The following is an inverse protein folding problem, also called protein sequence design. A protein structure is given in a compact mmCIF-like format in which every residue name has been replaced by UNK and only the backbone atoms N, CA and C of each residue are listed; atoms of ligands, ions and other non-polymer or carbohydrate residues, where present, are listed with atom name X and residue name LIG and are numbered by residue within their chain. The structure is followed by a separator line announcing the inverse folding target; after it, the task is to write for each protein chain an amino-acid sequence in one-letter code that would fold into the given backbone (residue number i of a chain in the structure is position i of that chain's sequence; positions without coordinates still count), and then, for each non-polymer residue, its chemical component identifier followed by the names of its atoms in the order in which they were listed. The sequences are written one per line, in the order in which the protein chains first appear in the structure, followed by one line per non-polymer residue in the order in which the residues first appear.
data_IF_619370624878
#
_entry.id   IF_619370624878
#
_cell.length_a   1.000
_cell.length_b   1.000
_cell.length_c   1.000
_cell.angle_alpha   90.00
_cell.angle_beta   90.00
_cell.angle_gamma   90.00
#
_symmetry.space_group_name_H-M   'P 1'
#
loop_
_entity.id
_entity.type
_entity.pdbx_description
1 polymer ?
#
# COMPACT_ATOMS: atom_id res chain seq x y z
N UNK A 1 9.15 0.02 13.04
CA UNK A 1 9.90 -1.29 12.23
C UNK A 1 11.45 -0.84 11.66
N UNK A 2 12.21 -2.08 11.41
CA UNK A 2 13.41 -0.99 10.01
C UNK A 2 12.43 -0.77 8.44
N UNK A 3 12.99 0.06 8.45
CA UNK A 3 12.46 0.84 6.76
C UNK A 3 12.17 -0.42 6.11
N UNK A 4 13.54 -1.52 5.57
CA UNK A 4 12.95 -2.18 4.59
C UNK A 4 11.59 -3.15 5.01
N UNK A 5 11.44 -3.37 5.92
CA UNK A 5 9.98 -4.33 6.57
C UNK A 5 8.74 -3.44 5.69
N UNK A 6 8.87 -2.24 5.88
CA UNK A 6 7.77 -1.53 5.58
C UNK A 6 7.64 -1.29 3.94
N UNK A 7 8.83 -0.87 3.09
CA UNK A 7 8.80 -1.25 1.98
C UNK A 7 8.50 -2.21 1.17
N UNK A 8 9.03 -3.39 1.66
CA UNK A 8 7.91 -5.12 1.25
C UNK A 8 6.57 -4.75 1.47
N UNK A 9 5.92 -4.39 3.18
CA UNK A 9 4.73 -4.03 3.18
C UNK A 9 4.18 -3.15 1.90
N UNK A 10 4.67 -2.01 1.33
CA UNK A 10 4.08 -1.41 0.31
C UNK A 10 4.04 -1.81 -0.87
N UNK A 11 5.11 -2.94 -1.30
CA UNK A 11 5.12 -3.55 -1.99
C UNK A 11 4.56 -4.60 -2.81
N UNK A 12 4.00 -5.36 -1.43
CA UNK A 12 2.97 -6.25 -1.54
C UNK A 12 1.80 -6.00 -1.65
N UNK A 13 1.49 -4.30 -0.99
CA UNK A 13 0.25 -3.97 -1.12
C UNK A 13 0.19 -3.49 -2.37
N UNK A 14 0.75 -2.93 -3.06
CA UNK A 14 1.13 -2.00 -4.69
C UNK A 14 0.54 -3.40 -5.57
N UNK A 15 0.94 -4.51 -5.31
CA UNK A 15 0.41 -6.00 -6.17
C UNK A 15 -0.94 -6.53 -5.60
N UNK A 16 -1.64 -6.11 -4.45
CA UNK A 16 -2.87 -6.67 -4.53
C UNK A 16 -3.91 -6.29 -4.61
N UNK A 17 -5.19 -6.79 -4.50
CA UNK A 17 -6.67 -6.36 -5.33
C UNK A 17 -7.05 -5.05 -4.97
N UNK A 18 -6.31 -4.69 -4.00
CA UNK A 18 -7.11 -3.48 -3.01
C UNK A 18 -6.51 -1.98 -4.36
N UNK A 19 -5.29 -2.30 -4.71
CA UNK A 19 -4.79 -1.39 -5.86
C UNK A 19 -5.80 -1.63 -7.11
N UNK A 20 -6.20 -2.38 -7.36
CA UNK A 20 -7.09 -3.14 -8.32
C UNK A 20 -8.28 -1.53 -8.91
N UNK A 21 -8.78 -1.71 -10.22
CA UNK A 21 -10.30 -0.89 -10.28
C UNK A 21 -11.63 -1.10 -9.50
N UNK A 22 -11.45 -1.92 -8.41
CA UNK A 22 -12.90 -2.16 -7.51
C UNK A 22 -12.70 -1.68 -6.48
N UNK A 23 -11.53 -1.32 -6.45
CA UNK A 23 -11.31 -0.27 -5.53
C UNK A 23 -10.07 1.55 -5.31
N UNK A 24 -10.30 1.49 -7.11
CA UNK A 24 -10.00 2.83 -7.55
C UNK A 24 -10.88 4.11 -6.98
N UNK A 25 -12.28 4.00 -6.33
CA UNK A 25 -12.62 5.12 -6.12
C UNK A 25 -12.86 5.53 -4.76
N UNK A 26 -12.16 4.43 -3.91
CA UNK A 26 -11.16 4.78 -2.25
C UNK A 26 -9.96 5.29 -2.14
N UNK A 27 -9.70 6.61 -1.67
CA UNK A 27 -8.46 7.03 -1.22
C UNK A 27 -7.37 6.30 -0.88
N UNK A 28 -6.28 6.37 -1.16
CA UNK A 28 -4.73 5.46 -0.72
C UNK A 28 -4.70 5.13 0.50
N UNK A 29 -5.02 6.21 1.22
CA UNK A 29 -5.41 6.02 3.16
C UNK A 29 -5.98 4.45 2.92
N UNK A 30 -6.86 4.83 3.06
CA UNK A 30 -8.57 4.35 3.11
C UNK A 30 -8.15 2.49 2.55
N UNK A 31 -7.30 2.39 1.26
CA UNK A 31 -7.10 1.11 0.73
C UNK A 31 -5.99 0.20 1.73
N UNK A 32 -4.89 1.23 2.04
CA UNK A 32 -3.44 0.77 2.69
C UNK A 32 -4.37 0.23 4.30
N UNK A 33 -5.49 0.75 4.80
CA UNK A 33 -6.16 -0.14 6.15
C UNK A 33 -7.19 -0.91 5.92
N UNK A 34 -7.67 -1.33 4.93
CA UNK A 34 -8.07 -2.25 4.58
C UNK A 34 -7.04 -3.23 4.49
N UNK A 35 -6.35 -3.51 3.59
CA UNK A 35 -5.38 -3.85 3.27
C UNK A 35 -4.60 -4.68 4.65
N UNK A 36 -3.96 -3.41 5.43
CA UNK A 36 -3.36 -4.07 7.03
C UNK A 36 -4.71 -4.57 8.22
N UNK A 37 -5.71 -4.22 7.66
CA UNK A 37 -7.06 -5.16 8.73
C UNK A 37 -7.36 -6.26 8.14
N UNK A 38 -6.85 -6.88 6.70
CA UNK A 38 -7.15 -8.19 6.03
C UNK A 38 -5.74 -8.88 6.15
N UNK A 39 -4.72 -8.00 6.68
CA UNK A 39 -3.43 -9.28 6.57
C UNK A 39 -3.19 -9.00 8.45
N UNK A 40 -4.03 -8.71 9.09
CA UNK A 40 -3.93 -8.69 10.53
C UNK A 40 -2.32 -7.45 11.25
N UNK A 41 -2.40 -6.54 10.12
CA UNK A 41 -0.82 -5.81 10.50
C UNK A 41 -1.49 -4.54 11.01
N UNK A 42 -2.59 -4.76 12.37
CA UNK A 42 -3.07 -3.88 12.93
C UNK A 42 -1.83 -2.75 13.63
N UNK A 43 -0.94 -3.33 14.25
CA UNK A 43 0.20 -2.98 14.92
C UNK A 43 0.92 -1.85 14.30
N UNK A 44 0.71 -2.28 12.97
CA UNK A 44 1.40 -0.79 11.81
C UNK A 44 0.11 0.51 11.89
N UNK A 45 -0.91 0.39 11.97
CA UNK A 45 -1.96 1.41 12.36
C UNK A 45 -1.80 1.85 13.72
N UNK A 46 -1.26 1.28 14.74
CA UNK A 46 -1.58 1.41 15.71
C UNK A 46 0.09 2.16 16.01
N UNK A 47 0.64 2.24 15.77
CA UNK A 47 2.13 2.86 14.99
C UNK A 47 1.54 4.39 13.96
N UNK A 48 1.70 5.37 14.32
CA UNK A 48 1.09 6.56 13.57
C UNK A 48 2.93 6.88 12.85
N UNK A 49 3.64 6.54 13.29
CA UNK A 49 4.88 6.63 12.46
C UNK A 49 5.40 5.35 11.67
N UNK A 50 5.19 3.89 11.72
CA UNK A 50 5.18 3.23 10.55
C UNK A 50 4.23 3.40 9.52
N UNK A 51 2.67 3.92 10.10
CA UNK A 51 1.72 3.57 8.78
C UNK A 51 2.18 5.30 7.93
N UNK A 52 2.43 6.05 8.57
CA UNK A 52 2.81 7.23 7.61
C UNK A 52 4.10 7.24 6.91
N UNK A 53 5.22 6.55 7.13
CA UNK A 53 6.31 5.75 6.61
C UNK A 53 5.93 5.00 5.76
N UNK A 54 4.64 4.06 6.01
CA UNK A 54 4.16 2.83 5.17
C UNK A 54 3.43 3.92 3.95
N UNK A 55 2.69 4.70 3.99
CA UNK A 55 2.12 5.66 3.07
C UNK A 55 3.02 6.42 2.21
N UNK A 56 3.95 6.59 2.52
CA UNK A 56 5.02 7.46 2.21
C UNK A 56 5.83 6.47 1.09
N UNK A 57 5.88 5.45 1.27
CA UNK A 57 6.45 4.49 0.66
C UNK A 57 5.48 3.56 -0.28
N UNK A 58 4.16 3.75 -0.19
CA UNK A 58 3.11 3.54 -1.03
C UNK A 58 3.67 4.57 -1.90
N UNK A 59 3.01 5.70 -1.64
CA UNK A 59 2.92 6.71 -2.85
C UNK A 59 4.36 6.59 -3.42
N UNK A 60 5.12 7.09 -3.07
CA UNK A 60 7.03 6.75 -3.60
C UNK A 60 6.95 5.87 -4.55
N UNK A 61 6.32 4.79 -4.34
CA UNK A 61 6.51 3.42 -4.99
C UNK A 61 5.54 3.22 -5.91
N UNK A 62 3.97 3.71 -5.79
CA UNK A 62 3.32 4.06 -7.02
C UNK A 62 3.16 4.42 -8.54
N UNK A 63 4.06 5.53 -8.37
CA UNK A 63 4.82 6.10 -9.84
C UNK A 63 6.03 4.92 -10.23
N UNK A 64 6.32 4.58 -9.96
CA UNK A 64 7.47 3.08 -10.23
C UNK A 64 6.32 1.85 -10.65
N UNK A 65 5.50 1.53 -9.57
CA UNK A 65 4.79 0.05 -10.10
C UNK A 65 4.16 0.84 -11.28
N UNK A 66 3.46 1.68 -11.39
CA UNK A 66 2.68 2.41 -12.72
C UNK A 66 3.53 2.13 -14.23
N UNK A 67 5.13 2.73 -14.17
CA UNK A 67 5.61 2.65 -14.83
C UNK A 67 6.65 0.88 -15.34
N UNK A 68 6.53 0.13 -13.98
CA UNK A 68 6.52 -1.09 -14.17
C UNK A 68 5.74 -2.12 -14.76
N UNK A 69 4.13 -1.02 -14.89
CA UNK A 69 3.27 -2.38 -15.27
C UNK A 69 3.24 -3.45 -14.55
N UNK A 70 3.32 -3.10 -12.99
CA UNK A 70 3.22 -3.93 -12.00
C UNK A 70 1.22 -3.41 -11.69
N UNK A 71 1.44 -1.99 -11.55
CA UNK A 71 0.20 -1.55 -11.64
C UNK A 71 -0.58 -1.23 -12.79
N UNK A 72 -1.40 -2.96 -12.95
CA UNK A 72 -2.30 -2.70 -14.66
C UNK A 72 -3.14 -1.20 -14.68
N UNK A 73 -3.50 -0.09 -15.69
CA UNK A 73 -3.99 0.92 -15.74
C UNK A 73 -5.17 -0.32 -16.60
N UNK A 74 -6.04 -0.51 -15.52
CA UNK A 74 -6.82 -1.00 -16.28
C UNK A 74 -7.46 -0.93 -17.34
N UNK A 75 -7.22 -2.49 -18.60
CA UNK A 75 -7.86 -1.96 -19.62
C UNK A 75 -8.88 -2.22 -19.91
#
# INVERSE_FOLDING_TARGET
MPTGDIDDVAWKFLRSEFTGRTYANWPIDRRVDAYLIRNGLRKIMDNGSDYAALLDRVMSNIGAALRSGVLSPGR
#
